data_IF_409735690307
#
_entry.id   IF_409735690307
#
_cell.length_a   1.000
_cell.length_b   1.000
_cell.length_c   1.000
_cell.angle_alpha   90.00
_cell.angle_beta   90.00
_cell.angle_gamma   90.00
#
_symmetry.space_group_name_H-M   'P 1'
#
loop_
_entity.id
_entity.type
_entity.pdbx_description
1 polymer ?
#
# COMPACT_ATOMS: atom_id res chain seq x y z
N UNK A 1 -13.80 -14.63 3.24
CA UNK A 1 -13.02 -14.52 2.92
C UNK A 1 -11.73 -14.62 1.99
N UNK A 2 -11.42 -14.14 1.25
CA UNK A 2 -10.08 -14.52 -0.28
C UNK A 2 -8.99 -14.44 0.70
N UNK A 3 -8.11 -15.29 0.65
CA UNK A 3 -6.66 -15.14 1.04
C UNK A 3 -6.12 -14.98 -0.40
N UNK A 4 -5.00 -13.86 -0.07
CA UNK A 4 -4.74 -13.46 -1.05
C UNK A 4 -3.29 -13.97 -0.91
N UNK A 5 -2.11 -13.89 -1.87
CA UNK A 5 -0.51 -14.70 -1.58
C UNK A 5 0.08 -14.21 -2.86
N UNK A 6 1.19 -12.70 -2.21
CA UNK A 6 1.68 -12.11 -3.54
C UNK A 6 3.39 -12.67 -3.31
N UNK A 7 4.24 -13.34 -3.58
CA UNK A 7 5.35 -12.94 -3.30
C UNK A 7 5.87 -13.86 -2.36
N UNK A 8 4.88 -15.39 -2.09
CA UNK A 8 5.05 -16.02 -0.69
C UNK A 8 4.47 -15.02 0.56
N UNK A 9 3.81 -13.61 0.30
CA UNK A 9 3.32 -12.76 1.41
C UNK A 9 1.71 -12.53 1.47
N UNK A 10 1.69 -13.29 2.66
CA UNK A 10 -0.07 -13.17 2.95
C UNK A 10 -0.87 -11.55 3.19
N UNK A 11 -1.37 -11.09 1.85
CA UNK A 11 -1.99 -9.81 1.63
C UNK A 11 -3.16 -9.96 2.87
N UNK A 12 -3.90 -9.36 4.05
CA UNK A 12 -4.72 -8.91 4.73
C UNK A 12 -5.84 -8.17 4.23
N UNK A 13 -5.42 -6.87 3.37
CA UNK A 13 -6.29 -6.16 2.77
C UNK A 13 -5.70 -5.51 1.53
N UNK A 14 -6.61 -5.26 0.73
CA UNK A 14 -6.04 -4.77 -1.00
C UNK A 14 -6.72 -3.60 -1.09
N UNK A 15 -6.38 -2.99 -1.22
CA UNK A 15 -6.43 -1.42 -1.29
C UNK A 15 -6.31 -0.86 -2.85
N UNK A 16 -7.12 -0.32 -3.68
CA UNK A 16 -7.60 -0.25 -5.23
C UNK A 16 -7.58 1.07 -4.96
N UNK A 17 -6.06 2.39 -4.92
CA UNK A 17 -6.47 3.55 -5.79
C UNK A 17 -6.74 3.89 -6.84
N UNK A 18 -6.52 2.74 -8.03
CA UNK A 18 -6.00 3.25 -9.31
C UNK A 18 -7.49 4.13 -10.23
N UNK A 19 -7.23 5.60 -10.59
CA UNK A 19 -7.76 7.01 -11.18
C UNK A 19 -7.51 7.85 -10.20
N UNK A 20 -7.28 7.99 -8.95
CA UNK A 20 -7.10 8.53 -7.82
C UNK A 20 -5.47 9.77 -8.13
N UNK A 21 -6.29 10.85 -7.34
CA UNK A 21 -4.72 11.37 -7.75
C UNK A 21 -4.25 11.63 -6.58
N UNK A 22 -3.26 12.22 -6.07
CA UNK A 22 -2.74 12.80 -4.88
C UNK A 22 -3.79 14.10 -4.50
N UNK A 23 -3.92 13.76 -2.93
CA UNK A 23 -2.77 13.23 -1.92
C UNK A 23 -4.33 11.92 -1.48
N UNK A 24 -5.45 11.95 -2.26
CA UNK A 24 -6.39 10.32 -1.92
C UNK A 24 -5.39 9.25 -1.62
N UNK A 25 -4.85 8.81 -2.43
CA UNK A 25 -4.17 7.02 -2.32
C UNK A 25 -3.83 7.59 -0.85
N UNK A 26 -3.08 8.50 -0.52
CA UNK A 26 -2.44 8.41 0.81
C UNK A 26 -3.38 8.62 2.21
N UNK A 27 -4.29 9.57 1.87
CA UNK A 27 -5.37 9.75 2.75
C UNK A 27 -6.41 7.85 3.15
N UNK A 28 -6.58 7.41 1.99
CA UNK A 28 -7.25 5.79 1.94
C UNK A 28 -6.46 4.79 2.52
N UNK A 29 -5.24 4.99 2.48
CA UNK A 29 -4.00 4.36 3.00
C UNK A 29 -3.84 4.47 4.42
N UNK A 30 -4.09 5.90 4.81
CA UNK A 30 -4.18 6.06 6.28
C UNK A 30 -5.66 5.25 7.19
N UNK A 31 -6.82 5.15 6.13
CA UNK A 31 -8.00 5.02 6.50
C UNK A 31 -7.72 3.69 6.99
N UNK A 32 -7.52 2.85 6.12
CA UNK A 32 -7.13 1.16 5.52
C UNK A 32 -6.52 0.98 6.63
N UNK A 33 -5.79 1.63 7.27
CA UNK A 33 -3.86 1.02 8.12
C UNK A 33 -4.28 0.97 9.35
N UNK A 34 -5.57 2.14 10.07
CA UNK A 34 -6.09 2.21 10.97
C UNK A 34 -6.55 1.35 11.41
N UNK A 35 -7.45 -0.11 11.15
CA UNK A 35 -7.90 -0.57 11.63
C UNK A 35 -7.41 -1.80 11.35
N UNK A 36 -5.36 -2.25 10.76
CA UNK A 36 -4.72 -3.12 10.78
C UNK A 36 -4.19 -2.89 11.95
N UNK A 37 -3.88 -4.31 12.38
CA UNK A 37 -2.74 -4.54 13.20
C UNK A 37 -1.44 -5.13 12.71
N UNK A 38 -0.34 -4.69 13.67
CA UNK A 38 1.15 -4.94 13.29
C UNK A 38 1.44 -6.14 12.67
N UNK A 39 2.48 -6.27 11.89
CA UNK A 39 2.87 -7.09 11.18
C UNK A 39 1.64 -8.21 9.93
N UNK A 40 0.73 -7.37 9.99
CA UNK A 40 -0.31 -7.37 8.57
C UNK A 40 0.24 -6.75 7.37
N UNK A 41 -0.14 -7.35 6.20
CA UNK A 41 0.19 -6.75 5.00
C UNK A 41 -0.92 -5.94 3.92
N UNK A 42 -0.57 -5.30 3.45
CA UNK A 42 -1.74 -4.77 2.47
C UNK A 42 -1.17 -4.21 0.80
N UNK A 43 -1.52 -4.57 0.19
CA UNK A 43 -1.40 -4.32 -1.24
C UNK A 43 -2.12 -2.92 -1.80
N UNK A 44 -1.28 -1.95 -1.81
CA UNK A 44 -1.38 -0.68 -2.68
C UNK A 44 -1.58 -0.83 -4.61
N UNK A 45 -2.33 -0.65 -5.17
CA UNK A 45 -2.44 0.10 -6.25
C UNK A 45 -2.86 1.33 -6.97
N UNK A 46 -1.83 1.77 -7.45
CA UNK A 46 -2.59 3.06 -7.57
C UNK A 46 -1.69 3.35 -9.07
N UNK A 47 -1.89 4.74 -9.77
CA UNK A 47 -1.99 5.22 -10.80
C UNK A 47 -1.32 6.26 -11.02
N UNK A 48 -1.46 6.85 -9.94
CA UNK A 48 -0.53 8.20 -9.51
C UNK A 48 0.85 8.46 -9.34
N UNK A 49 1.45 8.83 -10.56
CA UNK A 49 3.46 8.96 -10.26
C UNK A 49 3.62 9.80 -8.57
N UNK A 50 3.05 10.18 -8.55
CA UNK A 50 3.12 10.76 -7.33
C UNK A 50 3.00 10.00 -6.23
N UNK A 51 2.62 8.88 -6.22
CA UNK A 51 2.29 7.84 -4.89
C UNK A 51 3.97 7.00 -4.67
N UNK A 52 4.54 6.89 -6.05
CA UNK A 52 6.16 6.55 -5.80
C UNK A 52 7.06 6.96 -4.70
N UNK A 53 6.59 8.36 -4.82
CA UNK A 53 7.68 9.29 -3.18
C UNK A 53 6.42 9.19 -2.36
N UNK A 54 5.24 9.46 -2.28
CA UNK A 54 4.75 9.84 -1.37
C UNK A 54 4.19 8.82 -0.42
N UNK A 55 4.07 7.75 -0.93
CA UNK A 55 3.57 6.00 0.06
C UNK A 55 5.00 5.57 0.59
N UNK A 56 6.70 5.89 0.05
CA UNK A 56 7.40 5.54 1.03
C UNK A 56 7.61 7.06 1.88
N UNK A 57 7.52 7.65 1.72
CA UNK A 57 7.29 9.05 2.80
C UNK A 57 6.49 9.07 3.99
N UNK A 58 5.18 8.26 3.59
CA UNK A 58 4.25 7.60 4.48
C UNK A 58 4.76 6.86 5.44
N UNK A 59 5.43 5.93 4.31
CA UNK A 59 5.85 4.28 5.80
C UNK A 59 6.82 5.01 6.54
N UNK A 60 7.77 6.00 6.11
CA UNK A 60 8.81 6.33 6.61
C UNK A 60 8.04 6.76 8.07
N UNK A 61 7.42 7.93 8.05
CA UNK A 61 6.65 8.69 9.00
C UNK A 61 5.86 7.65 9.91
N UNK A 62 5.37 7.01 9.43
CA UNK A 62 4.41 5.85 10.38
C UNK A 62 5.13 4.66 10.95
N UNK A 63 6.23 4.46 10.57
CA UNK A 63 7.30 2.43 10.83
C UNK A 63 6.40 1.52 10.44
N UNK A 64 5.94 1.85 9.27
CA UNK A 64 5.58 1.18 8.10
C UNK A 64 6.61 0.24 7.18
N UNK A 65 6.94 -0.57 6.62
CA UNK A 65 7.47 -1.13 5.73
C UNK A 65 7.12 -1.33 4.08
N UNK A 66 7.85 -0.81 3.41
CA UNK A 66 7.22 -1.59 1.79
C UNK A 66 8.28 -2.66 1.82
N UNK A 67 7.66 -3.70 1.69
CA UNK A 67 8.56 -5.30 1.17
C UNK A 67 8.83 -5.13 0.05
N UNK A 68 7.60 -4.01 -1.08
CA UNK A 68 8.04 -4.11 -2.61
C UNK A 68 7.09 -3.65 -3.37
N UNK A 69 7.77 -3.01 -4.36
CA UNK A 69 7.41 -1.90 -4.93
C UNK A 69 7.92 -2.55 -6.87
N UNK A 70 6.84 -2.25 -7.60
CA UNK A 70 6.55 -2.60 -8.99
C UNK A 70 5.72 -1.70 -9.64
N UNK A 71 6.09 -1.68 -11.03
CA UNK A 71 5.08 -0.51 -12.01
C UNK A 71 5.54 -2.06 -13.51
N UNK A 72 4.16 -1.61 -13.60
CA UNK A 72 3.04 -2.17 -14.94
C UNK A 72 2.34 -1.49 -15.90
N UNK A 73 2.79 -0.83 -16.80
CA UNK A 73 1.83 -0.35 -17.69
C UNK A 73 0.86 0.53 -16.85
N UNK A 74 2.11 1.39 -16.23
CA UNK A 74 0.90 3.19 -15.47
C UNK A 74 0.53 2.87 -14.22
N UNK A 75 0.75 1.46 -13.62
CA UNK A 75 -0.32 0.88 -12.50
C UNK A 75 1.02 0.70 -11.50
N UNK A 76 1.18 1.35 -10.59
CA UNK A 76 2.38 1.31 -9.18
C UNK A 76 1.47 0.12 -8.05
N UNK A 77 2.47 -0.66 -7.97
CA UNK A 77 1.79 -1.48 -6.68
C UNK A 77 2.98 -1.71 -5.40
N UNK A 78 2.12 -1.43 -4.45
CA UNK A 78 3.27 -1.71 -3.10
C UNK A 78 2.65 -2.73 -2.04
N UNK A 79 3.63 -3.56 -2.00
CA UNK A 79 3.28 -4.18 -0.19
C UNK A 79 3.78 -3.80 0.62
N UNK A 80 2.87 -3.23 1.57
CA UNK A 80 3.51 -2.50 2.77
C UNK A 80 2.97 -3.55 4.11
N UNK A 81 4.10 -3.13 4.87
CA UNK A 81 3.60 -4.35 5.98
C UNK A 81 3.51 -3.33 7.05
N UNK A 82 2.54 -3.48 7.98
CA UNK A 82 2.00 -2.51 8.55
C UNK A 82 2.78 -2.67 9.89
N UNK A 83 3.76 -1.87 10.71
CA UNK A 83 4.22 -1.23 11.72
C UNK A 83 3.20 -0.60 12.89
N UNK A 84 3.33 -0.71 14.32
CA UNK A 84 2.59 0.20 15.18
C UNK A 84 3.48 0.08 16.12
#
# INVERSE_FOLDING_TARGET
MVTIWYNMVKIDVELDCKGMYCPMPIVKLKKATKTMESGQHLKLTATDPGSVRDVPAWAGKTGAEIIETSENDGEFVFIIKVSK
#
